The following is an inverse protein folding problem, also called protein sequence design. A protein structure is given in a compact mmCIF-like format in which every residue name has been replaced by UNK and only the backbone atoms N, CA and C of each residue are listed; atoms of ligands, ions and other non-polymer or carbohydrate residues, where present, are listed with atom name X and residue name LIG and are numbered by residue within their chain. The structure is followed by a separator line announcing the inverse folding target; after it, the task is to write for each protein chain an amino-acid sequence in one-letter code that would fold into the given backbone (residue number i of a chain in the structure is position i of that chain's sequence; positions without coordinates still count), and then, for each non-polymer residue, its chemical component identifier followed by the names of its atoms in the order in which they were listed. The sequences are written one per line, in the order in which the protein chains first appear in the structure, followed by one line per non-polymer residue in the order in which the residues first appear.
data_IF_182958190914
#
_entry.id   IF_182958190914
#
_cell.length_a   1.000
_cell.length_b   1.000
_cell.length_c   1.000
_cell.angle_alpha   90.00
_cell.angle_beta   90.00
_cell.angle_gamma   90.00
#
_symmetry.space_group_name_H-M   'P 1'
#
loop_
_entity.id
_entity.type
_entity.pdbx_description
1 polymer ?
#
# COMPACT_ATOMS: atom_id res chain seq x y z
N UNK A 1 -1.32 -9.95 17.50
CA UNK A 1 -1.31 -8.96 17.22
C UNK A 1 -0.08 -7.71 17.42
N UNK A 2 0.32 -7.52 16.93
CA UNK A 2 1.62 -6.36 16.91
C UNK A 2 1.34 -5.32 17.19
N UNK A 3 1.85 -4.53 18.28
CA UNK A 3 2.02 -2.89 18.27
C UNK A 3 3.47 -3.07 17.94
N UNK A 4 2.91 -2.06 17.03
CA UNK A 4 4.35 -1.68 16.01
C UNK A 4 4.94 -0.09 16.45
N UNK A 5 6.18 -0.35 17.22
CA UNK A 5 7.04 0.79 18.02
C UNK A 5 7.07 2.41 16.86
N UNK A 6 7.47 3.22 17.15
CA UNK A 6 7.93 3.86 15.88
C UNK A 6 9.10 4.18 15.65
N UNK A 7 9.82 3.38 15.85
CA UNK A 7 11.44 2.31 15.80
C UNK A 7 11.21 1.69 14.77
N UNK A 8 10.32 1.33 14.45
CA UNK A 8 10.22 0.15 13.32
C UNK A 8 9.53 0.00 12.03
N UNK A 9 8.94 1.94 11.80
CA UNK A 9 8.20 2.70 10.51
C UNK A 9 9.55 3.41 10.50
N UNK A 10 10.40 2.71 9.59
CA UNK A 10 11.91 3.33 9.04
C UNK A 10 11.85 4.22 7.98
N UNK A 11 10.86 3.66 7.40
CA UNK A 11 10.75 4.03 5.59
C UNK A 11 9.56 4.93 5.27
N UNK A 12 10.15 6.11 4.74
CA UNK A 12 9.15 7.02 4.14
C UNK A 12 8.60 7.01 2.50
N UNK A 13 7.53 6.64 2.75
CA UNK A 13 6.30 5.77 1.51
C UNK A 13 5.79 6.91 1.48
N UNK A 14 5.33 7.60 0.10
CA UNK A 14 4.06 7.76 -0.43
C UNK A 14 3.24 7.05 -1.19
N UNK A 15 1.77 7.20 -0.48
CA UNK A 15 0.98 6.51 -0.83
C UNK A 15 -0.15 7.29 -2.01
N UNK A 16 -0.33 6.65 -3.51
CA UNK A 16 -0.72 7.21 -4.51
C UNK A 16 -1.80 6.90 -4.91
N UNK A 17 -3.15 7.34 -5.01
CA UNK A 17 -4.48 6.61 -5.52
C UNK A 17 -4.28 6.80 -7.30
N UNK A 18 -5.19 5.89 -8.01
CA UNK A 18 -5.10 6.41 -9.26
C UNK A 18 -6.34 7.38 -9.80
N UNK A 19 -6.20 8.31 -10.78
CA UNK A 19 -7.16 9.41 -11.09
C UNK A 19 -6.83 9.19 -12.50
N UNK A 20 -7.86 9.92 -13.22
CA UNK A 20 -8.40 9.89 -14.24
C UNK A 20 -8.33 11.60 -14.67
N UNK A 21 -6.87 11.89 -15.90
CA UNK A 21 -7.21 13.30 -16.30
C UNK A 21 -7.34 13.00 -17.88
N UNK A 22 -7.63 14.37 -18.23
CA UNK A 22 -8.04 14.63 -19.69
C UNK A 22 -6.49 15.14 -20.32
N UNK A 23 -6.46 13.91 -21.34
CA UNK A 23 -4.68 15.07 -21.82
C UNK A 23 -5.00 16.27 -23.31
N UNK A 24 -4.44 16.80 -24.18
CA UNK A 24 -4.57 17.70 -24.37
C UNK A 24 -5.81 17.78 -25.49
N UNK A 25 -6.09 16.36 -26.05
CA UNK A 25 -7.03 16.13 -27.02
C UNK A 25 -8.42 15.61 -26.43
N UNK A 26 -8.34 15.92 -24.84
CA UNK A 26 -9.54 15.30 -24.20
C UNK A 26 -9.83 13.92 -23.99
N UNK A 27 -9.05 13.22 -24.36
CA UNK A 27 -8.96 11.50 -23.85
C UNK A 27 -8.41 11.34 -22.76
N UNK A 28 -9.05 10.30 -22.25
CA UNK A 28 -8.78 10.52 -20.37
C UNK A 28 -7.66 9.77 -20.59
N UNK A 29 -6.76 9.69 -19.61
CA UNK A 29 -5.45 9.33 -19.51
C UNK A 29 -5.19 8.77 -17.97
N UNK A 30 -4.47 7.63 -16.98
CA UNK A 30 -4.31 7.56 -16.05
C UNK A 30 -3.24 8.30 -15.36
N UNK A 31 -3.52 9.08 -13.81
CA UNK A 31 -2.18 9.27 -13.53
C UNK A 31 -2.58 9.13 -11.83
N UNK A 32 -2.42 9.52 -10.62
CA UNK A 32 -1.59 9.45 -9.77
C UNK A 32 -2.02 10.26 -8.94
N UNK A 33 -2.70 10.53 -7.89
CA UNK A 33 -2.76 11.56 -6.78
C UNK A 33 -2.34 11.22 -5.76
N UNK A 34 -1.48 12.20 -4.74
CA UNK A 34 -0.89 11.99 -3.92
C UNK A 34 -1.91 11.42 -2.09
N UNK A 35 -2.14 10.71 -2.05
CA UNK A 35 -3.08 10.26 -0.93
C UNK A 35 -2.35 11.26 0.85
N UNK A 36 -1.22 10.65 1.13
CA UNK A 36 -0.37 10.77 1.94
C UNK A 36 0.99 10.29 1.82
N UNK A 37 2.00 10.82 2.72
CA UNK A 37 3.50 10.43 3.08
C UNK A 37 3.44 10.01 4.11
N UNK A 38 3.92 8.81 4.74
CA UNK A 38 4.38 8.24 5.94
C UNK A 38 4.70 7.34 5.84
N UNK A 39 5.44 7.42 7.64
CA UNK A 39 6.37 5.87 8.02
C UNK A 39 5.44 4.88 7.93
N UNK A 40 6.75 3.72 7.31
CA UNK A 40 6.29 2.72 6.95
C UNK A 40 7.64 1.83 6.97
N UNK A 41 7.13 0.36 7.42
CA UNK A 41 8.41 -0.79 7.32
C UNK A 41 7.43 -1.88 6.47
N UNK A 42 8.58 -2.03 5.74
CA UNK A 42 8.78 -2.79 4.13
C UNK A 42 9.44 -3.84 4.40
N UNK A 43 8.67 -4.72 4.44
CA UNK A 43 9.24 -6.62 4.36
C UNK A 43 8.88 -7.45 3.81
N UNK A 44 10.06 -8.23 3.18
CA UNK A 44 9.55 -9.15 2.20
C UNK A 44 8.34 -10.44 3.01
N UNK A 45 7.88 -11.04 2.24
CA UNK A 45 6.96 -11.99 2.55
C UNK A 45 7.18 -12.65 2.76
N UNK A 46 7.25 -13.93 3.86
CA UNK A 46 7.83 -15.35 4.10
C UNK A 46 6.60 -15.79 5.15
N UNK A 47 6.97 -17.14 5.09
CA UNK A 47 6.70 -17.94 6.08
C UNK A 47 4.86 -18.26 6.03
N UNK A 48 4.50 -17.82 7.46
CA UNK A 48 3.06 -17.40 7.43
C UNK A 48 2.30 -16.16 6.60
N UNK A 49 2.70 -15.30 6.46
CA UNK A 49 2.27 -14.46 5.85
C UNK A 49 2.36 -14.79 4.27
N UNK A 50 3.07 -14.91 3.55
CA UNK A 50 2.79 -15.69 2.16
C UNK A 50 1.66 -16.43 1.86
N UNK A 51 1.32 -17.67 2.81
CA UNK A 51 -0.15 -18.55 2.60
C UNK A 51 -1.10 -17.34 2.90
N UNK A 52 -1.18 -16.27 3.41
CA UNK A 52 -2.40 -15.87 3.73
C UNK A 52 -2.47 -14.29 2.47
N UNK A 53 -1.29 -14.26 1.83
CA UNK A 53 -0.89 -13.46 0.98
C UNK A 53 -1.28 -14.17 -0.40
N UNK A 54 -1.06 -15.49 -0.43
CA UNK A 54 -1.75 -16.27 -1.36
C UNK A 54 -3.18 -16.72 -1.83
N UNK A 55 -4.12 -16.06 -0.81
CA UNK A 55 -5.65 -16.23 -1.14
C UNK A 55 -5.74 -15.05 -1.54
N UNK A 56 -5.29 -13.67 -1.36
CA UNK A 56 -5.55 -12.71 -1.97
C UNK A 56 -5.12 -12.32 -3.19
N UNK A 57 -3.65 -12.47 -3.47
CA UNK A 57 -2.90 -11.98 -4.79
C UNK A 57 -1.55 -13.11 -4.76
N UNK A 58 -1.74 -13.70 -5.70
CA UNK A 58 -0.28 -14.89 -5.96
C UNK A 58 0.86 -14.14 -6.17
N UNK A 59 0.78 -12.78 -6.75
CA UNK A 59 2.45 -12.41 -6.42
C UNK A 59 2.67 -10.89 -5.97
N UNK A 60 2.04 -11.19 -4.72
CA UNK A 60 2.27 -10.22 -4.05
C UNK A 60 3.73 -10.92 -3.12
N UNK A 61 4.77 -9.86 -3.33
CA UNK A 61 6.22 -9.77 -2.58
C UNK A 61 6.46 -9.27 -1.46
N UNK A 62 5.72 -8.20 -1.09
CA UNK A 62 6.04 -7.57 0.09
C UNK A 62 4.80 -6.79 1.55
N UNK A 63 4.89 -6.99 2.23
CA UNK A 63 3.99 -6.23 3.19
C UNK A 63 4.59 -5.12 3.69
N UNK A 64 3.97 -3.97 4.45
CA UNK A 64 3.79 -2.78 3.73
C UNK A 64 3.41 -2.25 5.72
N UNK A 65 4.20 -2.23 6.36
CA UNK A 65 3.20 -1.74 7.67
C UNK A 65 2.95 -0.06 8.32
N UNK A 66 1.89 0.48 8.29
CA UNK A 66 1.54 2.09 8.34
C UNK A 66 0.61 2.16 9.45
N UNK A 67 1.01 3.37 9.82
CA UNK A 67 -0.20 3.40 11.21
C UNK A 67 -1.46 3.96 10.49
N UNK A 68 -2.29 3.39 11.24
CA UNK A 68 -3.98 3.54 10.59
C UNK A 68 -3.92 5.32 10.54
N UNK A 69 -4.91 5.78 9.91
CA UNK A 69 -5.44 6.95 9.61
C UNK A 69 -6.40 6.82 8.70
N UNK A 70 -7.70 7.40 8.86
CA UNK A 70 -8.97 7.85 7.87
C UNK A 70 -8.71 7.76 6.28
N UNK A 71 -7.16 8.65 5.85
CA UNK A 71 -7.21 8.12 4.57
C UNK A 71 -6.99 6.41 3.81
N UNK A 72 -6.88 5.62 4.79
CA UNK A 72 -6.45 4.34 4.58
C UNK A 72 -7.23 3.40 5.07
N UNK A 73 -8.53 4.16 5.57
CA UNK A 73 -9.52 2.92 6.15
C UNK A 73 -10.39 2.25 5.43
N UNK A 74 -10.48 2.61 4.00
CA UNK A 74 -11.37 2.00 3.19
C UNK A 74 -10.33 1.01 2.44
N UNK A 75 -10.64 0.16 2.51
CA UNK A 75 -9.74 -1.56 2.13
C UNK A 75 -10.01 -1.50 0.83
N UNK A 76 -11.45 -1.50 0.32
CA UNK A 76 -11.37 -1.03 -1.26
C UNK A 76 -10.37 -0.31 -2.13
N UNK A 77 -10.68 0.75 -1.69
CA UNK A 77 -9.83 2.16 -2.03
C UNK A 77 -8.28 2.15 -1.96
N UNK A 78 -7.95 1.34 -0.88
CA UNK A 78 -6.36 0.82 -0.63
C UNK A 78 -5.79 0.15 -1.97
N UNK A 79 -6.65 -0.76 -1.96
CA UNK A 79 -6.50 -1.48 -3.01
C UNK A 79 -6.27 -1.43 -4.31
N UNK A 80 -6.38 -0.23 -4.57
CA UNK A 80 -6.32 0.07 -5.76
C UNK A 80 -4.79 1.30 -6.17
N UNK A 81 -4.14 1.34 -4.56
CA UNK A 81 -3.45 2.66 -4.27
C UNK A 81 -2.16 1.73 -5.08
N UNK A 82 -0.91 2.77 -5.03
CA UNK A 82 0.50 2.35 -5.05
C UNK A 82 1.65 3.27 -4.09
N UNK A 83 2.31 2.58 -3.74
CA UNK A 83 3.25 3.06 -2.98
C UNK A 83 4.24 3.42 -3.25
N UNK A 84 5.08 4.75 -3.21
CA UNK A 84 6.23 4.61 -3.71
C UNK A 84 7.86 4.87 -2.67
N UNK A 85 8.67 4.51 -2.67
CA UNK A 85 9.94 4.52 -1.72
C UNK A 85 11.12 4.05 -2.73
N UNK A 86 11.87 5.46 -2.37
CA UNK A 86 13.11 5.45 -3.18
C UNK A 86 13.36 4.94 -4.40
N UNK A 87 11.91 5.12 -5.48
CA UNK A 87 12.32 5.23 -6.69
C UNK A 87 11.70 4.04 -7.19
N UNK A 88 11.10 3.07 -5.68
CA UNK A 88 10.33 1.58 -5.95
C UNK A 88 8.97 1.97 -5.82
N UNK A 89 8.23 1.09 -6.76
CA UNK A 89 6.74 1.21 -6.78
C UNK A 89 5.88 0.17 -6.10
N UNK A 90 4.92 0.25 -5.39
CA UNK A 90 4.94 -1.56 -4.87
C UNK A 90 3.11 -1.12 -5.10
N UNK A 91 2.75 -1.93 -5.98
CA UNK A 91 1.05 -1.82 -6.06
C UNK A 91 0.32 -2.48 -5.20
N UNK A 92 -0.61 -1.66 -4.33
CA UNK A 92 -1.20 -2.22 -3.18
C UNK A 92 -2.11 -3.23 -3.90
N UNK A 93 -2.66 -4.75 -3.30
CA UNK A 93 -3.92 -5.98 -3.43
C UNK A 93 -4.73 -5.86 -2.10
N UNK A 94 -3.89 -5.44 -0.85
CA UNK A 94 -4.85 -5.71 0.03
C UNK A 94 -4.67 -4.50 0.95
N UNK A 95 -5.45 -4.26 2.05
CA UNK A 95 -5.60 -3.47 3.34
C UNK A 95 -5.59 -4.43 4.03
N UNK A 96 -4.96 -4.52 5.22
CA UNK A 96 -6.14 -5.31 6.61
C UNK A 96 -5.64 -4.74 8.00
N UNK A 97 -7.00 -3.86 8.37
CA UNK A 97 -6.79 -3.06 9.95
C UNK A 97 -6.15 -4.29 10.90
N UNK A 98 -5.30 -4.48 11.79
CA UNK A 98 -4.93 -5.38 11.69
C UNK A 98 -5.51 -5.11 13.41
N UNK A 99 -6.50 -6.48 13.87
CA UNK A 99 -7.17 -6.43 14.76
C UNK A 99 -8.36 -5.81 15.00
N UNK A 100 -8.48 -4.80 13.73
CA UNK A 100 -9.78 -3.89 13.72
C UNK A 100 -9.16 -2.93 14.99
N UNK A 101 -8.45 -2.66 15.16
CA UNK A 101 -7.91 -1.61 16.39
C UNK A 101 -7.80 -0.36 16.15
N UNK A 102 -7.38 -0.36 14.57
CA UNK A 102 -7.69 1.49 14.22
C UNK A 102 -5.55 1.76 14.44
N UNK A 103 -4.82 0.82 14.62
CA UNK A 103 -3.60 1.39 15.45
C UNK A 103 -2.65 1.52 14.04
N UNK A 104 -2.31 -0.03 13.35
CA UNK A 104 -1.79 -0.05 12.01
C UNK A 104 -2.71 -0.73 11.26
N UNK A 105 -2.09 -0.85 10.07
CA UNK A 105 -2.96 -1.25 8.47
C UNK A 105 -1.46 -1.68 7.81
N UNK A 106 -1.56 -3.09 7.44
CA UNK A 106 -0.99 -4.09 6.91
C UNK A 106 -1.37 -3.97 5.26
N UNK A 107 -0.58 -3.37 4.50
CA UNK A 107 -0.45 -3.31 3.28
C UNK A 107 0.20 -4.77 2.29
N UNK A 108 -0.76 -5.61 1.32
CA UNK A 108 -0.25 -6.68 0.86
C UNK A 108 0.45 -5.92 -0.41
N UNK A 109 1.36 -5.80 -1.03
CA UNK A 109 1.43 -5.32 -2.21
C UNK A 109 2.86 -5.93 -2.94
N UNK A 110 2.63 -5.76 -4.37
CA UNK A 110 3.96 -6.26 -5.54
C UNK A 110 4.33 -5.49 -5.65
N UNK A 111 5.89 -5.61 -5.46
CA UNK A 111 6.80 -4.85 -6.43
C UNK A 111 6.77 -4.31 -7.76
N UNK A 112 6.65 -3.52 -8.43
CA UNK A 112 7.14 -3.57 -10.03
C UNK A 112 6.26 -3.13 -10.74
N UNK A 113 4.66 -3.36 -10.21
CA UNK A 113 3.73 -3.49 -11.23
C UNK A 113 2.43 -2.64 -11.62
N UNK A 114 2.54 -1.38 -10.75
CA UNK A 114 1.96 -0.34 -11.19
C UNK A 114 2.53 1.57 -10.85
N UNK A 115 3.10 1.49 -11.98
CA UNK A 115 4.18 2.58 -12.30
C UNK A 115 3.26 3.74 -13.37
N UNK A 116 2.03 2.85 -13.75
CA UNK A 116 1.58 3.86 -14.58
C UNK A 116 1.41 5.35 -14.49
#
# INVERSE_FOLDING_TARGET
MSAVSAGTLKHRVRIQRPTVVKDVLGAPTQSWADVATVWADIAPISGREARIADRIAAEVSHQITVRYRPALEDPKAVAQMRALYRGRVFAIHAALNDDEANVVVILLATEGLRDG
#
